data_IF_653730052652
#
_entry.id   IF_653730052652
#
_cell.length_a   1.000
_cell.length_b   1.000
_cell.length_c   1.000
_cell.angle_alpha   90.00
_cell.angle_beta   90.00
_cell.angle_gamma   90.00
#
_symmetry.space_group_name_H-M   'P 1'
#
loop_
_entity.id
_entity.type
_entity.pdbx_description
1 polymer ?
#
# COMPACT_ATOMS: atom_id res chain seq x y z
N UNK A 1 -3.99 -0.71 2.91
CA UNK A 1 -4.80 -0.62 4.24
C UNK A 1 -3.72 -1.41 4.79
N UNK A 2 -3.68 -2.82 5.19
CA UNK A 2 -2.23 -3.42 5.81
C UNK A 2 -1.85 -4.63 5.13
N UNK A 3 -0.78 -5.16 5.19
CA UNK A 3 -0.09 -6.29 4.75
C UNK A 3 -0.88 -7.62 4.07
N UNK A 4 -0.68 -7.43 2.89
CA UNK A 4 -1.33 -8.82 2.61
C UNK A 4 -0.03 -10.07 2.88
N UNK A 5 -0.48 -11.56 2.77
CA UNK A 5 0.25 -12.64 3.45
C UNK A 5 1.16 -12.39 2.79
N UNK A 6 1.21 -12.17 0.71
CA UNK A 6 1.89 -12.87 0.08
C UNK A 6 2.95 -11.24 -0.80
N UNK A 7 2.85 -10.07 -0.36
CA UNK A 7 3.45 -9.26 -0.50
C UNK A 7 4.55 -8.62 0.60
N UNK A 8 4.02 -7.35 0.80
CA UNK A 8 4.06 -7.09 2.36
C UNK A 8 4.38 -7.70 3.23
N UNK A 9 3.47 -8.61 3.31
CA UNK A 9 3.96 -9.49 4.87
C UNK A 9 5.38 -10.61 4.42
N UNK A 10 5.65 -10.79 3.49
CA UNK A 10 6.91 -11.36 2.64
C UNK A 10 8.19 -10.36 2.46
N UNK A 11 7.54 -9.49 2.06
CA UNK A 11 8.64 -8.57 1.55
C UNK A 11 8.95 -7.13 2.36
N UNK A 12 8.60 -6.80 3.17
CA UNK A 12 8.31 -5.50 4.21
C UNK A 12 7.94 -4.23 3.33
N UNK A 13 7.55 -4.54 1.87
CA UNK A 13 6.92 -3.03 0.59
C UNK A 13 5.75 -3.22 0.55
N UNK A 14 4.72 -2.34 0.79
CA UNK A 14 3.60 -1.86 0.86
C UNK A 14 3.44 -2.31 -0.79
N UNK A 15 2.15 -3.45 -0.58
CA UNK A 15 1.76 -3.69 -1.83
C UNK A 15 3.06 -4.68 -2.81
N UNK A 16 3.94 -4.92 -1.93
CA UNK A 16 5.24 -5.50 -2.75
C UNK A 16 4.83 -7.01 -3.20
N UNK A 17 4.99 -7.10 -4.10
CA UNK A 17 4.80 -8.27 -4.66
C UNK A 17 6.22 -8.69 -5.44
N UNK A 18 6.32 -9.91 -4.91
CA UNK A 18 7.85 -10.49 -5.34
C UNK A 18 8.72 -9.93 -6.67
N UNK A 19 7.80 -10.04 -7.42
CA UNK A 19 8.61 -9.46 -8.72
C UNK A 19 8.86 -7.98 -8.90
N UNK A 20 8.48 -7.15 -8.36
CA UNK A 20 8.30 -5.92 -8.13
C UNK A 20 9.56 -5.66 -7.77
N UNK A 21 9.56 -6.20 -5.96
CA UNK A 21 9.91 -5.42 -4.97
C UNK A 21 11.49 -6.19 -5.65
N UNK A 22 12.11 -7.47 -6.71
CA UNK A 22 13.08 -7.85 -6.80
C UNK A 22 13.80 -7.13 -8.08
N UNK A 23 12.71 -6.72 -9.54
CA UNK A 23 13.33 -6.08 -10.53
C UNK A 23 12.87 -5.12 -10.58
N UNK A 24 11.84 -4.55 -10.24
CA UNK A 24 11.41 -3.19 -10.64
C UNK A 24 12.49 -1.93 -9.58
N UNK A 25 11.95 -2.93 -7.84
CA UNK A 25 12.36 -1.49 -7.34
C UNK A 25 13.92 -2.08 -6.19
N UNK A 26 14.08 -3.00 -7.09
CA UNK A 26 15.78 -3.59 -7.26
C UNK A 26 16.03 -3.78 -5.73
N UNK A 27 15.45 -3.84 -4.93
CA UNK A 27 15.50 -4.52 -3.69
C UNK A 27 16.61 -5.98 -3.21
N UNK A 28 16.26 -6.67 -4.61
CA UNK A 28 17.15 -8.00 -4.10
C UNK A 28 18.48 -7.44 -4.27
N UNK A 29 19.40 -7.51 -4.86
CA UNK A 29 20.65 -6.46 -4.96
C UNK A 29 21.15 -5.68 -3.34
N UNK A 30 20.60 -4.97 -2.46
CA UNK A 30 20.53 -4.60 -1.64
C UNK A 30 20.99 -5.53 -0.15
N UNK A 31 20.77 -6.80 -0.42
CA UNK A 31 20.95 -8.28 0.63
C UNK A 31 20.73 -8.20 1.71
N UNK A 32 19.51 -7.19 1.87
CA UNK A 32 18.26 -7.21 2.99
C UNK A 32 18.07 -8.47 3.71
N UNK A 33 18.32 -8.91 5.04
CA UNK A 33 17.54 -10.16 5.36
C UNK A 33 16.47 -9.79 5.97
N UNK A 34 15.51 -10.80 5.75
CA UNK A 34 14.09 -10.77 6.04
C UNK A 34 14.07 -11.76 7.46
N UNK A 35 13.87 -11.14 8.26
CA UNK A 35 13.02 -11.95 9.27
C UNK A 35 11.90 -12.70 9.56
N UNK A 36 11.95 -14.08 10.60
CA UNK A 36 10.78 -15.03 10.72
C UNK A 36 9.86 -14.29 11.35
N UNK A 37 8.52 -14.08 11.82
CA UNK A 37 7.77 -13.87 13.04
C UNK A 37 7.86 -15.47 13.77
N UNK A 38 7.57 -15.26 15.41
CA UNK A 38 7.74 -16.31 16.32
C UNK A 38 6.14 -16.27 17.09
N UNK A 39 5.52 -16.88 17.23
CA UNK A 39 4.91 -17.82 16.06
C UNK A 39 4.57 -17.87 14.93
N UNK A 40 4.97 -18.84 13.92
CA UNK A 40 4.25 -18.76 12.62
C UNK A 40 3.09 -19.51 12.21
N UNK A 41 1.83 -19.60 11.54
CA UNK A 41 0.86 -20.22 11.25
C UNK A 41 1.47 -20.89 10.07
N UNK A 42 1.54 -22.63 10.17
CA UNK A 42 2.04 -23.53 8.80
C UNK A 42 1.22 -22.54 7.39
N UNK A 43 0.07 -22.39 7.21
CA UNK A 43 0.25 -21.85 6.31
C UNK A 43 0.11 -20.71 5.70
N UNK A 44 0.62 -20.11 6.79
CA UNK A 44 1.08 -18.45 6.46
C UNK A 44 2.75 -18.62 6.96
N UNK A 45 3.74 -19.32 5.93
CA UNK A 45 5.12 -19.00 6.61
C UNK A 45 5.79 -17.62 5.65
N UNK A 46 6.63 -16.84 5.99
CA UNK A 46 7.32 -15.74 5.68
C UNK A 46 8.86 -16.96 5.23
N UNK A 47 8.64 -16.81 3.62
CA UNK A 47 9.72 -17.39 2.91
C UNK A 47 10.83 -16.19 2.52
N UNK A 48 10.20 -14.59 2.81
CA UNK A 48 10.83 -14.01 2.02
C UNK A 48 10.98 -13.73 0.31
N UNK A 49 11.87 -13.17 -0.17
CA UNK A 49 11.61 -13.16 -1.61
C UNK A 49 11.92 -14.49 -2.35
N UNK A 50 11.62 -15.10 -1.55
CA UNK A 50 11.76 -17.00 -2.10
C UNK A 50 9.90 -17.07 -2.09
N UNK A 51 9.51 -16.23 -2.17
CA UNK A 51 7.97 -16.56 -1.71
C UNK A 51 7.57 -16.79 -3.23
N UNK A 52 6.93 -18.07 -3.85
CA UNK A 52 6.55 -18.47 -5.27
C UNK A 52 4.57 -17.96 -5.02
N UNK A 53 4.12 -17.69 -4.21
CA UNK A 53 3.01 -17.09 -4.33
C UNK A 53 2.37 -15.46 -4.69
N UNK A 54 1.67 -15.45 -5.80
CA UNK A 54 1.54 -14.13 -6.11
C UNK A 54 0.70 -13.43 -5.33
N UNK A 55 1.10 -11.91 -5.10
CA UNK A 55 0.47 -11.02 -4.69
C UNK A 55 -0.52 -10.25 -6.19
N UNK A 56 -2.12 -10.70 -6.41
CA UNK A 56 -2.33 -10.15 -7.57
C UNK A 56 -2.26 -8.18 -7.31
N UNK A 57 -2.71 -7.72 -6.41
CA UNK A 57 -3.04 -6.43 -5.83
C UNK A 57 -2.08 -5.75 -5.87
N UNK A 58 -0.73 -6.25 -5.38
CA UNK A 58 0.33 -5.57 -5.24
C UNK A 58 1.16 -5.67 -7.02
N UNK A 59 1.16 -6.47 -7.94
CA UNK A 59 1.46 -6.60 -9.55
C UNK A 59 1.01 -5.27 -10.14
N UNK A 60 -0.76 -5.54 -9.74
CA UNK A 60 -1.69 -3.69 -10.33
C UNK A 60 -1.64 -2.97 -9.86
N UNK A 61 -1.42 -2.88 -9.06
CA UNK A 61 -0.81 -1.24 -8.03
C UNK A 61 0.45 -0.67 -8.89
N UNK A 62 1.32 -1.47 -8.96
CA UNK A 62 2.85 -1.10 -8.93
C UNK A 62 3.03 -1.07 -10.47
N UNK A 63 2.23 -1.64 -11.19
CA UNK A 63 2.01 -1.92 -13.10
C UNK A 63 1.46 -0.69 -13.02
N UNK A 64 0.24 0.04 -12.80
CA UNK A 64 0.03 1.46 -13.05
C UNK A 64 0.86 2.37 -12.77
N UNK A 65 0.89 2.04 -11.64
CA UNK A 65 2.45 3.50 -11.21
C UNK A 65 3.59 3.56 -12.48
N UNK A 66 4.14 2.37 -12.86
CA UNK A 66 5.23 2.08 -13.40
C UNK A 66 4.44 2.58 -14.91
N UNK A 67 3.57 2.25 -15.69
CA UNK A 67 2.59 2.87 -16.61
C UNK A 67 2.74 3.96 -16.38
N UNK A 68 2.42 4.75 -15.48
CA UNK A 68 1.72 6.44 -15.69
C UNK A 68 3.65 7.18 -15.28
N UNK A 69 4.07 6.72 -15.04
CA UNK A 69 5.85 7.17 -14.81
C UNK A 69 6.79 6.60 -16.18
N UNK A 70 5.87 6.17 -17.01
CA UNK A 70 6.57 5.58 -18.53
C UNK A 70 7.60 5.11 -18.37
N UNK A 71 7.47 4.17 -17.86
CA UNK A 71 8.35 2.76 -17.11
C UNK A 71 9.75 3.26 -17.08
N UNK A 72 9.97 4.56 -15.92
CA UNK A 72 11.05 4.77 -15.59
C UNK A 72 11.35 3.94 -14.22
N UNK A 73 12.77 4.39 -14.50
CA UNK A 73 13.40 3.24 -12.95
C UNK A 73 12.51 3.88 -11.41
N UNK A 74 11.78 2.78 -10.80
CA UNK A 74 11.53 3.13 -9.54
C UNK A 74 12.20 4.52 -8.56
N UNK A 75 13.50 4.64 -8.70
CA UNK A 75 13.79 5.62 -7.99
C UNK A 75 13.37 7.17 -8.57
N UNK A 76 13.18 7.22 -9.88
CA UNK A 76 12.21 8.51 -9.94
C UNK A 76 11.24 8.35 -10.01
N UNK A 77 10.36 7.06 -10.44
CA UNK A 77 8.72 7.23 -9.94
C UNK A 77 8.64 7.55 -8.92
N UNK A 78 9.53 7.30 -7.56
CA UNK A 78 9.41 7.55 -5.87
C UNK A 78 9.88 8.86 -6.10
N UNK A 79 10.22 10.21 -7.15
CA UNK A 79 10.46 11.09 -6.11
C UNK A 79 9.56 12.22 -5.80
N UNK A 80 7.86 11.33 -6.14
CA UNK A 80 6.95 12.88 -6.19
C UNK A 80 6.00 11.64 -5.05
N UNK A 81 6.50 10.32 -5.05
CA UNK A 81 5.39 8.93 -5.04
C UNK A 81 5.78 8.68 -3.51
N UNK A 82 4.77 8.44 -3.04
CA UNK A 82 5.19 7.36 -1.74
C UNK A 82 3.98 6.41 -1.33
N UNK A 83 4.17 5.02 -1.50
CA UNK A 83 3.17 3.87 -1.03
C UNK A 83 3.33 3.23 0.08
N UNK A 84 2.25 3.70 1.41
CA UNK A 84 2.41 3.48 3.02
C UNK A 84 1.28 2.56 2.78
N UNK A 85 1.16 1.69 4.13
CA UNK A 85 0.32 1.26 4.71
C UNK A 85 -0.60 1.85 5.61
N UNK A 86 -1.78 2.30 6.13
CA UNK A 86 -2.53 2.62 7.48
C UNK A 86 -1.73 2.14 8.60
N UNK A 87 -1.81 0.99 8.77
CA UNK A 87 -1.64 -0.23 9.38
C UNK A 87 -0.82 -1.15 9.03
N UNK A 88 0.89 -1.52 10.20
CA UNK A 88 1.76 -2.36 9.33
C UNK A 88 1.47 -3.62 9.97
N UNK A 89 0.41 -4.17 10.74
CA UNK A 89 0.51 -5.15 10.80
C UNK A 89 -0.57 -6.11 10.67
N UNK A 90 -0.02 -7.43 10.27
CA UNK A 90 -1.05 -8.62 9.54
C UNK A 90 -1.51 -9.19 10.80
N UNK A 91 -2.84 -9.51 10.51
CA UNK A 91 -3.87 -10.36 11.42
C UNK A 91 -4.20 -12.15 10.85
N UNK A 92 -4.11 -12.99 11.77
CA UNK A 92 -4.82 -14.19 11.11
C UNK A 92 -5.91 -14.92 12.32
N UNK A 93 -6.61 -15.31 11.86
CA UNK A 93 -7.10 -16.52 12.70
C UNK A 93 -7.09 -17.39 12.86
N UNK A 94 -7.42 -18.14 13.71
CA UNK A 94 -6.50 -19.98 14.25
C UNK A 94 -6.69 -20.80 12.99
N UNK A 95 -7.13 -20.71 12.04
CA UNK A 95 -6.96 -21.16 10.86
C UNK A 95 -6.08 -20.61 9.62
N UNK A 96 -5.28 -19.65 10.07
CA UNK A 96 -4.63 -18.80 9.00
C UNK A 96 -5.47 -17.67 8.26
N UNK A 97 -6.69 -17.57 8.45
CA UNK A 97 -7.10 -16.45 7.46
C UNK A 97 -7.00 -15.57 7.83
N UNK A 98 -6.71 -14.68 6.72
CA UNK A 98 -6.59 -13.52 6.98
C UNK A 98 -7.91 -12.43 7.77
N UNK A 99 -7.76 -11.89 8.59
CA UNK A 99 -8.41 -10.58 9.35
C UNK A 99 -7.58 -9.60 8.94
N UNK A 100 -8.94 -8.51 8.33
CA UNK A 100 -8.54 -7.55 8.27
C UNK A 100 -8.61 -6.41 9.60
N UNK A 101 -7.89 -5.06 9.30
CA UNK A 101 -8.19 -4.34 10.98
C UNK A 101 -9.61 -4.28 11.57
N UNK A 102 -10.39 -4.40 10.40
CA UNK A 102 -11.90 -4.26 10.82
C UNK A 102 -12.42 -5.29 10.91
N UNK A 103 -12.17 -6.63 10.70
CA UNK A 103 -12.68 -7.68 11.18
C UNK A 103 -12.25 -8.20 12.62
N UNK A 104 -11.29 -7.19 13.53
CA UNK A 104 -10.47 -7.60 14.89
C UNK A 104 -11.83 -6.86 15.50
N UNK A 105 -11.82 -7.94 16.68
CA UNK A 105 -13.01 -7.75 17.50
C UNK A 105 -13.03 -5.97 17.98
N UNK A 106 -14.34 -5.59 17.93
CA UNK A 106 -14.50 -4.17 18.81
C UNK A 106 -14.30 -3.82 19.88
N UNK A 107 -13.96 -2.92 20.20
CA UNK A 107 -13.29 -2.57 21.85
C UNK A 107 -12.09 -2.53 21.75
N UNK A 108 -11.22 -1.43 22.85
CA UNK A 108 -10.36 -0.66 23.53
C UNK A 108 -9.13 -0.87 22.28
N UNK A 109 -9.32 -3.05 21.99
CA UNK A 109 -7.83 -2.39 21.46
C UNK A 109 -8.01 -2.58 20.07
N UNK A 110 -9.08 -2.38 19.20
CA UNK A 110 -9.36 -2.18 17.90
C UNK A 110 -9.08 -0.15 17.81
N UNK A 111 -9.83 -0.02 19.25
CA UNK A 111 -9.53 1.36 18.83
C UNK A 111 -8.12 2.05 19.39
N UNK A 112 -7.12 1.45 20.23
CA UNK A 112 -6.21 1.93 20.14
C UNK A 112 -4.90 1.22 19.19
N UNK A 113 -5.41 0.42 18.53
CA UNK A 113 -5.17 0.07 16.78
C UNK A 113 -5.16 1.09 16.27
N UNK A 114 -6.18 1.91 15.99
CA UNK A 114 -6.56 2.61 14.66
C UNK A 114 -6.31 3.86 15.37
N UNK A 115 -5.82 3.99 16.95
CA UNK A 115 -5.25 5.65 17.25
C UNK A 115 -3.93 6.19 16.69
N UNK A 116 -2.94 4.27 17.32
CA UNK A 116 -1.62 4.64 17.15
C UNK A 116 -1.29 4.53 15.34
N UNK A 117 -1.81 3.79 15.00
CA UNK A 117 -1.94 4.25 13.10
C UNK A 117 -2.25 5.22 12.51
N UNK A 118 -3.31 6.13 13.57
CA UNK A 118 -3.63 7.06 12.82
C UNK A 118 -2.37 8.52 13.47
N UNK A 119 -1.92 8.81 14.34
CA UNK A 119 -0.92 9.17 14.96
C UNK A 119 0.41 8.83 13.93
N UNK A 120 0.69 7.65 13.74
CA UNK A 120 1.71 7.11 12.67
C UNK A 120 1.51 7.85 11.33
N UNK A 121 0.24 8.04 10.82
CA UNK A 121 0.09 8.43 9.75
C UNK A 121 -0.03 10.02 9.35
N UNK A 122 -0.34 10.72 10.53
CA UNK A 122 -0.18 12.04 10.82
C UNK A 122 1.21 12.53 10.51
N UNK A 123 2.31 11.94 11.43
CA UNK A 123 3.54 12.46 11.06
C UNK A 123 3.92 12.16 9.94
N UNK A 124 3.73 10.90 8.91
CA UNK A 124 4.35 10.07 8.08
C UNK A 124 3.74 11.30 7.00
N UNK A 125 2.67 12.05 6.94
CA UNK A 125 2.26 12.81 6.01
C UNK A 125 2.93 14.14 6.43
N UNK A 126 3.81 14.43 7.31
CA UNK A 126 4.14 16.25 7.72
C UNK A 126 5.88 15.57 7.03
N UNK A 127 6.60 14.42 7.42
CA UNK A 127 7.92 14.18 7.45
C UNK A 127 7.93 14.11 5.81
N UNK A 128 7.45 13.71 5.25
CA UNK A 128 7.23 13.22 3.61
C UNK A 128 6.33 14.77 3.09
N UNK A 129 6.11 15.48 3.59
CA UNK A 129 5.79 16.58 2.94
C UNK A 129 3.92 16.55 1.98
N UNK A 130 3.57 15.43 2.19
CA UNK A 130 2.59 15.18 1.21
C UNK A 130 1.46 16.06 0.96
N UNK A 131 0.97 16.20 -0.27
CA UNK A 131 -0.19 17.50 -0.43
C UNK A 131 -1.12 16.70 -0.82
N UNK A 132 -1.35 15.43 -1.07
CA UNK A 132 -2.17 14.55 -1.86
C UNK A 132 -2.48 12.79 -1.16
N UNK A 133 -3.85 12.83 -0.75
CA UNK A 133 -3.30 11.29 -0.36
C UNK A 133 -4.33 10.66 -1.33
N UNK A 134 -3.59 9.49 -2.27
CA UNK A 134 -4.30 8.52 -2.66
C UNK A 134 -4.54 7.13 -2.13
N UNK A 135 -5.87 7.43 -1.50
CA UNK A 135 -6.22 6.14 -0.73
C UNK A 135 -6.68 4.94 -1.58
N UNK A 136 -6.60 3.57 -1.29
CA UNK A 136 -6.60 2.16 -2.06
C UNK A 136 -7.58 1.84 -1.50
N UNK A 137 -8.71 1.62 -1.90
CA UNK A 137 -9.85 1.38 -1.44
C UNK A 137 -10.96 2.23 -0.07
N UNK A 138 -12.10 2.28 -0.04
CA UNK A 138 -13.24 3.38 0.92
C UNK A 138 -12.52 2.86 2.63
N UNK A 139 -11.62 1.69 2.90
CA UNK A 139 -11.53 1.70 4.50
C UNK A 139 -9.88 2.67 4.36
N UNK A 140 -9.32 2.77 3.38
CA UNK A 140 -7.72 3.44 3.23
C UNK A 140 -8.78 4.97 3.39
N UNK A 141 -9.14 5.10 2.47
CA UNK A 141 -10.21 6.52 2.27
C UNK A 141 -11.04 7.44 3.84
N UNK A 142 -11.67 5.64 4.34
CA UNK A 142 -12.14 6.67 5.60
C UNK A 142 -10.92 7.02 6.78
N UNK A 143 -9.94 6.05 7.05
CA UNK A 143 -9.05 6.53 8.04
C UNK A 143 -7.96 7.58 7.34
N UNK A 144 -7.88 8.01 6.12
CA UNK A 144 -7.37 9.41 5.49
C UNK A 144 -7.90 9.97 6.25
N UNK A 145 -9.45 10.60 5.45
CA UNK A 145 -9.83 11.40 6.06
C UNK A 145 -10.31 11.23 7.49
N UNK A 146 -10.58 10.84 8.48
CA UNK A 146 -10.31 10.95 9.73
C UNK A 146 -9.35 11.07 10.35
N UNK A 147 -7.95 10.88 9.97
CA UNK A 147 -6.80 11.36 10.53
C UNK A 147 -6.93 12.91 9.98
N UNK A 148 -7.39 13.53 8.49
CA UNK A 148 -6.67 15.00 8.22
C UNK A 148 -7.92 15.68 9.54
N UNK A 149 -9.25 15.10 9.65
CA UNK A 149 -10.11 15.75 10.29
C UNK A 149 -9.57 16.03 12.36
N UNK A 150 -9.15 14.53 12.39
CA UNK A 150 -8.46 14.99 13.90
C UNK A 150 -7.19 15.60 14.13
N UNK A 151 -6.45 15.67 13.15
CA UNK A 151 -4.86 15.98 13.49
C UNK A 151 -4.92 17.50 12.70
N UNK A 152 -6.26 18.49 12.21
CA UNK A 152 -5.75 19.38 11.40
C UNK A 152 -5.12 19.49 10.05
N UNK A 153 -4.94 18.57 9.51
CA UNK A 153 -4.19 18.57 8.14
C UNK A 153 -4.91 19.44 6.84
N UNK A 154 -4.08 19.44 5.84
CA UNK A 154 -4.70 19.83 5.01
C UNK A 154 -5.15 19.58 3.64
N UNK A 155 -3.86 18.17 3.50
CA UNK A 155 -4.57 17.03 1.98
C UNK A 155 -5.45 17.02 1.83
N UNK A 156 -5.63 16.67 0.55
CA UNK A 156 -7.02 16.48 -0.39
C UNK A 156 -6.56 15.19 -0.36
N UNK A 157 -7.80 14.41 0.28
CA UNK A 157 -7.91 13.05 -0.43
C UNK A 157 -8.76 11.95 -1.53
N UNK A 158 -7.90 11.53 -2.25
CA UNK A 158 -8.82 10.52 -3.18
C UNK A 158 -8.80 9.73 -3.28
N UNK A 159 -10.42 8.54 -3.42
CA UNK A 159 -9.89 7.30 -3.81
C UNK A 159 -10.06 6.62 -4.36
N UNK A 160 -9.30 5.93 -4.58
CA UNK A 160 -9.01 4.46 -5.78
C UNK A 160 -9.47 3.16 -5.80
N UNK A 161 -10.60 2.56 -6.41
CA UNK A 161 -11.06 1.05 -6.30
C UNK A 161 -9.83 0.29 -5.95
N UNK A 162 -9.99 -0.66 -4.82
CA UNK A 162 -8.64 -1.63 -4.65
C UNK A 162 -8.96 -2.74 -6.00
N UNK A 163 -7.45 -3.02 -5.83
CA UNK A 163 -7.48 -3.78 -6.81
C UNK A 163 -7.48 -5.43 -6.61
N UNK A 164 -7.70 -5.59 -5.90
CA UNK A 164 -8.09 -6.98 -5.45
C UNK A 164 -9.17 -7.66 -5.64
N UNK A 165 -9.05 -8.92 -5.97
CA UNK A 165 -9.80 -10.06 -7.31
C UNK A 165 -11.43 -10.07 -6.73
N UNK A 166 -11.32 -10.30 -5.54
CA UNK A 166 -12.15 -10.45 -4.50
C UNK A 166 -13.72 -9.20 -4.80
N UNK A 167 -13.37 -7.94 -5.51
CA UNK A 167 -13.84 -7.20 -6.05
C UNK A 167 -14.24 -7.46 -7.58
N UNK A 168 -15.44 -7.33 -7.78
CA UNK A 168 -16.19 -7.46 -9.45
C UNK A 168 -15.64 -6.54 -9.68
N UNK A 169 -15.29 -4.97 -9.71
CA UNK A 169 -15.02 -3.62 -10.10
C UNK A 169 -13.53 -4.16 -10.72
N UNK A 170 -13.03 -4.97 -10.17
CA UNK A 170 -11.69 -5.26 -10.44
C UNK A 170 -10.67 -6.11 -11.05
N UNK A 171 -12.18 -7.42 -11.46
CA UNK A 171 -11.52 -7.99 -12.17
C UNK A 171 -11.58 -7.77 -13.91
N UNK A 172 -12.06 -6.46 -14.64
CA UNK A 172 -11.61 -6.17 -15.48
C UNK A 172 -11.57 -4.76 -15.67
N UNK A 173 -10.85 -4.04 -16.29
CA UNK A 173 -10.29 -2.67 -16.56
C UNK A 173 -10.13 -2.04 -15.38
N UNK A 174 -9.65 -2.58 -14.31
CA UNK A 174 -9.15 -1.88 -13.03
C UNK A 174 -8.04 -0.96 -13.40
N UNK A 175 -7.36 -1.18 -14.03
CA UNK A 175 -6.13 -0.01 -14.29
C UNK A 175 -7.23 1.51 -15.34
N UNK A 176 -7.11 1.19 -16.19
CA UNK A 176 -8.05 2.22 -16.96
C UNK A 176 -8.55 3.21 -16.22
N UNK A 177 -9.81 2.60 -14.91
CA UNK A 177 -10.57 3.15 -13.97
C UNK A 177 -9.54 4.05 -13.44
N UNK A 178 -8.75 3.28 -12.89
CA UNK A 178 -7.74 4.26 -11.66
C UNK A 178 -7.01 5.77 -12.72
N UNK A 179 -6.71 5.16 -14.06
CA UNK A 179 -5.92 6.69 -14.75
C UNK A 179 -7.05 7.40 -15.00
N UNK A 180 -8.41 6.91 -14.98
CA UNK A 180 -9.87 7.82 -15.03
C UNK A 180 -10.08 8.49 -13.92
N UNK A 181 -9.81 8.22 -13.00
CA UNK A 181 -10.10 9.18 -11.75
C UNK A 181 -9.10 9.91 -11.23
N UNK A 182 -7.91 9.52 -11.48
CA UNK A 182 -6.69 10.12 -11.85
C UNK A 182 -6.60 11.04 -12.74
N UNK A 183 -6.99 11.11 -13.76
CA UNK A 183 -7.35 11.92 -14.96
C UNK A 183 -8.31 13.44 -13.94
N UNK A 184 -9.60 12.86 -14.12
CA UNK A 184 -10.34 13.72 -13.19
C UNK A 184 -9.82 14.91 -12.06
N UNK A 185 -8.89 14.31 -11.44
CA UNK A 185 -8.89 14.56 -10.16
C UNK A 185 -7.34 15.51 -10.67
N UNK A 186 -7.49 15.69 -11.60
CA UNK A 186 -6.20 16.57 -12.07
C UNK A 186 -4.64 15.86 -11.46
N UNK A 187 -4.52 14.86 -11.10
CA UNK A 187 -3.18 14.07 -10.76
C UNK A 187 -2.09 13.18 -11.97
N UNK A 188 -2.39 13.40 -12.92
CA UNK A 188 -1.56 12.98 -14.14
C UNK A 188 0.07 13.04 -14.29
N UNK A 189 -0.06 14.23 -14.04
CA UNK A 189 0.88 15.22 -14.40
C UNK A 189 1.94 14.91 -12.92
N UNK A 190 1.26 14.75 -11.64
CA UNK A 190 2.35 14.32 -10.58
C UNK A 190 3.08 13.23 -11.00
N UNK A 191 2.60 12.32 -11.55
CA UNK A 191 3.60 11.12 -12.16
C UNK A 191 4.16 11.12 -13.41
N UNK A 192 4.22 12.12 -13.88
CA UNK A 192 5.25 12.91 -15.43
C UNK A 192 6.28 13.49 -15.43
N UNK A 193 6.14 13.84 -14.05
CA UNK A 193 7.85 14.83 -14.14
C UNK A 193 8.68 14.20 -13.00
N UNK A 194 9.81 13.66 -14.11
CA UNK A 194 11.18 13.38 -12.82
C UNK A 194 11.43 15.03 -12.26
N UNK A 195 11.44 15.53 -10.99
CA UNK A 195 12.03 16.63 -10.87
C UNK A 195 13.11 16.20 -11.03
N UNK A 196 13.43 17.31 -12.41
CA UNK A 196 15.09 17.64 -12.73
C UNK A 196 15.53 18.36 -11.32
N UNK A 197 16.45 17.64 -10.64
CA UNK A 197 17.71 18.43 -9.49
C UNK A 197 18.44 18.75 -10.57
N UNK A 198 18.27 20.17 -10.54
CA UNK A 198 19.56 20.99 -11.01
C UNK A 198 20.45 21.03 -9.90
#
# INVERSE_FOLDING_TARGET
>A
MNPGPWGMGQTGVPFGDIDTVKYYLGLEELGGFIGQPSPQHPAKKVTGLKCHRKEVSGAKLWGVIKKLTNDCPAQQALLNLCVHNFCPLIFMGTSGRNLTPDEVKAGSSKEQLFNLCSIALSYSLDVLGCKCIISVGRFAEKRAKSVIKTFDKSQKVLEIPHPSPRNATSRANWEENVISILSTADLLSEFSNPIQYS
#
